data_IF_474093711258
#
_entry.id   IF_474093711258
#
_cell.length_a   1.000
_cell.length_b   1.000
_cell.length_c   1.000
_cell.angle_alpha   90.00
_cell.angle_beta   90.00
_cell.angle_gamma   90.00
#
_symmetry.space_group_name_H-M   'P 1'
#
loop_
_entity.id
_entity.type
_entity.pdbx_description
1 polymer ?
#
# COMPACT_ATOMS: atom_id res chain seq x y z
N UNK A 1 10.55 0.00 -12.54
CA UNK A 1 10.71 -0.72 -11.47
C UNK A 1 9.55 -1.72 -11.99
N UNK A 2 9.97 -3.65 -11.81
CA UNK A 2 8.50 -3.69 -12.07
C UNK A 2 7.76 -3.95 -10.69
N UNK A 3 6.54 -4.35 -10.03
CA UNK A 3 5.67 -4.62 -9.33
C UNK A 3 5.91 -5.91 -8.57
N UNK A 4 5.76 -6.12 -7.59
CA UNK A 4 5.68 -7.98 -7.17
C UNK A 4 3.80 -8.04 -7.39
N UNK A 5 4.16 -9.61 -7.44
CA UNK A 5 2.39 -9.51 -7.60
C UNK A 5 2.31 -9.27 -6.45
N UNK A 6 2.49 -9.83 -5.30
CA UNK A 6 2.25 -10.06 -3.74
C UNK A 6 1.97 -8.12 -3.06
N UNK A 7 2.67 -7.01 -3.91
CA UNK A 7 2.48 -6.30 -3.26
C UNK A 7 1.11 -5.26 -4.22
N UNK A 8 0.60 -5.78 -5.72
CA UNK A 8 -0.39 -5.90 -6.70
C UNK A 8 -1.76 -6.41 -5.84
N UNK A 9 -1.78 -7.11 -5.28
CA UNK A 9 -2.61 -8.61 -4.34
C UNK A 9 -2.77 -7.33 -2.95
N UNK A 10 -1.56 -6.93 -2.06
CA UNK A 10 -1.81 -6.11 -1.15
C UNK A 10 -3.09 -4.39 -1.20
N UNK A 11 -2.19 -3.99 -2.41
CA UNK A 11 -2.56 -2.75 -2.97
C UNK A 11 -4.38 -3.07 -3.60
N UNK A 12 -4.54 -3.89 -3.84
CA UNK A 12 -6.09 -4.49 -4.33
C UNK A 12 -6.89 -4.64 -2.79
N UNK A 13 -6.45 -4.82 -1.95
CA UNK A 13 -7.46 -4.71 -0.33
C UNK A 13 -7.44 -3.32 -0.03
N UNK A 14 -6.85 -2.48 -0.44
CA UNK A 14 -8.12 -0.86 -0.76
C UNK A 14 -8.52 -0.71 -1.58
N UNK A 15 -8.87 -1.44 -2.45
CA UNK A 15 -9.77 -1.63 -3.01
C UNK A 15 -11.64 -1.80 -2.99
N UNK A 16 -11.17 -2.72 -1.68
CA UNK A 16 -12.74 -3.05 -1.16
C UNK A 16 -13.28 -2.07 -0.37
N UNK A 17 -14.46 -1.79 -1.37
CA UNK A 17 -15.64 -0.66 -1.04
C UNK A 17 -16.22 -1.16 0.40
N UNK A 18 -15.65 -0.36 1.48
CA UNK A 18 -16.20 -0.68 3.03
C UNK A 18 -18.00 0.30 2.81
N UNK A 19 -18.48 -0.23 2.18
CA UNK A 19 -19.94 0.40 1.33
C UNK A 19 -20.75 0.72 2.38
N UNK A 20 -20.45 1.26 3.80
CA UNK A 20 -20.95 2.45 4.74
C UNK A 20 -20.25 2.80 5.66
N UNK A 21 -19.11 3.28 5.65
CA UNK A 21 -18.40 4.34 6.56
C UNK A 21 -16.61 3.86 5.85
N UNK A 22 -16.70 6.01 5.78
CA UNK A 22 -15.04 5.91 5.65
C UNK A 22 -14.13 5.35 6.70
N UNK A 23 -13.57 4.06 6.47
CA UNK A 23 -12.31 3.46 7.20
C UNK A 23 -11.32 4.74 7.90
N UNK A 24 -11.28 4.92 8.57
CA UNK A 24 -9.68 5.53 9.18
C UNK A 24 -8.48 4.56 8.59
N UNK A 25 -7.20 5.38 8.06
CA UNK A 25 -6.61 4.94 7.52
C UNK A 25 -5.97 3.93 8.15
N UNK A 26 -5.79 3.95 9.75
CA UNK A 26 -5.38 2.63 10.24
C UNK A 26 -6.28 1.49 10.04
N UNK A 27 -7.52 1.66 9.98
CA UNK A 27 -8.72 0.31 9.96
C UNK A 27 -8.69 -0.05 8.69
N UNK A 28 -7.72 0.43 7.39
CA UNK A 28 -8.01 -0.13 6.46
C UNK A 28 -6.27 -0.55 6.18
N UNK A 29 -5.19 -0.27 6.90
CA UNK A 29 -3.54 -0.71 7.27
C UNK A 29 -4.15 -2.16 7.64
N UNK A 30 -4.78 -1.90 8.92
CA UNK A 30 -5.18 -3.31 9.87
C UNK A 30 -5.31 -4.33 8.90
N UNK A 31 -6.86 -3.88 8.18
CA UNK A 31 -7.22 -5.14 7.46
C UNK A 31 -6.58 -5.29 6.06
N UNK A 32 -6.01 -4.61 5.86
CA UNK A 32 -4.78 -5.10 4.47
C UNK A 32 -3.73 -6.20 5.02
N UNK A 33 -3.51 -5.71 6.34
CA UNK A 33 -2.48 -6.63 7.01
C UNK A 33 -3.14 -8.18 7.63
N UNK A 34 -4.07 -7.88 7.98
CA UNK A 34 -4.95 -9.48 8.05
C UNK A 34 -5.44 -10.22 7.39
N UNK A 35 -5.48 -9.73 5.80
CA UNK A 35 -5.84 -10.46 4.80
C UNK A 35 -4.55 -10.84 3.89
N UNK A 36 -3.64 -9.94 4.30
CA UNK A 36 -2.25 -10.36 3.25
C UNK A 36 -1.59 -11.69 4.07
N UNK A 37 -1.48 -12.80 3.61
CA UNK A 37 -0.35 -14.02 4.16
C UNK A 37 1.06 -13.69 4.60
N UNK A 38 1.52 -14.20 5.63
CA UNK A 38 2.74 -13.76 6.30
C UNK A 38 3.89 -13.85 5.41
N UNK A 39 4.13 -14.96 4.50
CA UNK A 39 4.75 -14.67 3.71
C UNK A 39 4.94 -13.74 2.59
N UNK A 40 3.59 -12.99 1.94
CA UNK A 40 3.41 -12.39 0.86
C UNK A 40 3.89 -10.35 1.99
N UNK A 41 3.33 -10.87 3.22
CA UNK A 41 4.41 -9.57 4.08
C UNK A 41 5.43 -9.30 4.09
N UNK A 42 6.50 -10.47 3.84
CA UNK A 42 7.94 -10.47 3.97
C UNK A 42 8.10 -9.80 2.91
N UNK A 43 7.82 -9.95 1.32
CA UNK A 43 8.16 -9.61 0.26
C UNK A 43 7.55 -7.89 -0.13
N UNK A 44 6.32 -7.96 0.38
CA UNK A 44 5.60 -6.54 0.53
C UNK A 44 6.00 -5.09 1.25
N UNK A 45 6.88 -5.59 2.47
CA UNK A 45 7.72 -5.25 3.75
C UNK A 45 8.98 -4.75 2.58
N UNK A 46 9.89 -5.55 2.33
CA UNK A 46 11.09 -5.74 1.39
C UNK A 46 10.67 -4.94 0.16
N UNK A 47 9.76 -4.52 -0.30
CA UNK A 47 9.61 -3.80 -1.62
C UNK A 47 9.15 -2.53 -1.40
N UNK A 48 8.71 -2.22 -0.28
CA UNK A 48 8.24 -0.97 0.67
C UNK A 48 9.88 -0.41 1.55
N UNK A 49 10.57 -0.92 1.61
CA UNK A 49 12.05 -0.61 2.02
C UNK A 49 12.95 -0.39 1.06
N UNK A 50 12.73 -0.60 -0.18
CA UNK A 50 13.39 -0.53 -1.66
C UNK A 50 12.36 1.29 -1.81
N UNK A 51 11.20 1.51 -1.87
CA UNK A 51 10.36 2.23 -2.53
C UNK A 51 10.76 3.61 -1.29
N UNK A 52 11.01 3.15 -0.36
CA UNK A 52 11.00 4.03 0.59
C UNK A 52 12.19 5.03 0.84
N UNK A 53 13.15 3.93 0.61
CA UNK A 53 14.67 4.05 1.04
C UNK A 53 15.81 4.49 -0.19
N UNK A 54 14.65 4.54 -1.46
CA UNK A 54 15.26 5.08 -2.70
C UNK A 54 15.09 6.40 -3.08
N UNK A 55 15.57 6.78 -3.85
CA UNK A 55 15.19 8.22 -4.53
C UNK A 55 13.68 8.69 -5.30
N UNK A 56 12.90 8.09 -5.02
CA UNK A 56 11.44 7.81 -5.61
C UNK A 56 10.61 9.40 -5.36
N UNK A 57 10.04 10.23 -5.73
CA UNK A 57 9.20 11.19 -6.24
C UNK A 57 7.74 10.56 -5.41
N UNK A 58 7.27 11.62 -5.21
CA UNK A 58 5.66 11.36 -4.97
C UNK A 58 5.22 11.38 -6.07
N UNK A 59 5.26 11.56 -7.11
CA UNK A 59 4.83 11.09 -8.57
C UNK A 59 5.14 9.97 -8.88
N UNK A 60 6.24 9.41 -8.71
CA UNK A 60 6.91 7.79 -9.43
C UNK A 60 5.79 7.24 -8.13
N UNK A 61 6.04 6.80 -6.70
CA UNK A 61 5.02 6.03 -5.96
C UNK A 61 3.79 6.36 -6.23
N UNK A 62 2.80 7.38 -6.46
CA UNK A 62 1.81 7.55 -7.36
C UNK A 62 1.58 6.58 -8.45
N UNK A 63 2.40 6.53 -9.39
CA UNK A 63 2.52 5.83 -10.40
C UNK A 63 2.12 4.25 -10.12
N UNK A 64 3.40 3.75 -9.41
CA UNK A 64 3.69 2.63 -8.66
C UNK A 64 2.40 1.86 -7.99
N UNK A 65 2.07 2.71 -6.94
CA UNK A 65 0.77 2.91 -6.63
C UNK A 65 -0.84 2.72 -7.59
N UNK A 66 -0.94 3.03 -8.34
CA UNK A 66 -1.81 3.13 -9.33
C UNK A 66 -1.63 2.02 -10.58
N UNK A 67 -0.22 1.40 -10.80
CA UNK A 67 -0.23 0.74 -11.51
C UNK A 67 -0.40 -0.73 -11.11
N UNK A 68 -0.30 -0.83 -9.81
CA UNK A 68 -0.56 -2.31 -9.05
C UNK A 68 -1.52 -1.99 -8.61
N UNK A 69 -2.97 -1.58 -9.31
CA UNK A 69 -4.32 -1.46 -9.22
C UNK A 69 -5.53 -0.97 -9.30
N UNK A 70 -6.56 -0.53 -9.73
CA UNK A 70 -7.50 0.16 -10.11
C UNK A 70 -8.47 0.88 -8.74
N UNK A 71 -8.58 2.33 -8.94
CA UNK A 71 -8.08 2.92 -7.29
C UNK A 71 -9.60 3.72 -6.92
N UNK A 72 -9.96 3.07 -6.21
CA UNK A 72 -10.80 4.02 -5.22
C UNK A 72 -10.06 4.68 -4.04
N UNK A 73 -10.15 6.02 -4.54
CA UNK A 73 -9.35 7.33 -2.99
C UNK A 73 -7.59 6.72 -2.87
N UNK A 74 -7.69 7.19 -3.80
CA UNK A 74 -5.70 7.68 -3.73
C UNK A 74 -5.61 9.00 -2.85
N UNK A 75 -5.36 8.83 -1.81
CA UNK A 75 -4.62 9.93 -1.45
C UNK A 75 -4.16 11.21 -2.18
N UNK A 76 -4.14 12.11 -1.57
CA UNK A 76 -3.29 12.71 -2.27
C UNK A 76 -1.43 12.46 -2.19
N UNK A 77 -0.74 12.76 -3.03
CA UNK A 77 0.53 12.43 -3.24
C UNK A 77 1.37 12.60 -1.95
N UNK A 78 1.27 13.17 -1.09
CA UNK A 78 1.94 13.74 0.03
C UNK A 78 1.47 12.45 1.00
N UNK A 79 0.25 12.28 0.84
CA UNK A 79 -0.98 11.37 1.89
C UNK A 79 -0.58 10.06 1.65
N UNK A 80 -0.04 9.63 0.37
CA UNK A 80 0.40 8.03 -0.55
C UNK A 80 1.61 7.60 0.60
N UNK A 81 2.85 8.70 0.20
CA UNK A 81 3.84 8.01 1.20
C UNK A 81 3.71 7.72 2.91
N UNK A 82 3.20 9.04 3.33
CA UNK A 82 2.21 8.43 4.69
C UNK A 82 1.82 7.23 4.77
N UNK A 83 1.00 6.69 4.11
CA UNK A 83 0.34 5.45 4.40
C UNK A 83 1.11 4.61 3.79
N UNK A 84 2.32 4.33 3.22
CA UNK A 84 3.38 3.53 2.67
C UNK A 84 3.84 3.31 4.01
N UNK A 85 4.56 4.63 4.50
CA UNK A 85 5.46 4.52 5.58
C UNK A 85 4.51 3.89 7.11
N UNK A 86 3.41 3.95 7.30
CA UNK A 86 2.49 3.72 8.11
C UNK A 86 2.23 2.35 8.06
N UNK A 87 1.85 1.64 7.10
CA UNK A 87 2.11 0.24 6.56
C UNK A 87 3.26 -0.60 6.70
N UNK A 88 4.60 0.30 6.29
CA UNK A 88 5.60 -0.37 6.83
C UNK A 88 5.97 -0.71 8.04
N UNK A 89 5.38 0.05 8.67
CA UNK A 89 5.59 0.33 10.22
C UNK A 89 4.99 -0.59 10.67
N UNK A 90 3.64 -0.65 10.60
CA UNK A 90 3.07 -1.63 10.84
C UNK A 90 3.14 -3.19 10.52
N UNK A 91 4.12 -3.56 10.11
CA UNK A 91 4.70 -4.73 9.30
C UNK A 91 5.77 -5.48 10.14
N UNK A 92 5.90 -4.41 11.50
CA UNK A 92 6.92 -4.55 11.93
C UNK A 92 7.20 -6.36 12.68
#
# INVERSE_FOLDING_TARGET
>A
MQVPEEFKAFVSLFDLDLHDRTPDERELIAFALKHTPDADKQIVKAYLDKLLGGDYGDAELLKIWLDAGPALSVPNQSELRQLLQMVRQAMS
#
